data_IF_396556068748
#
_entry.id   IF_396556068748
#
_cell.length_a   1.000
_cell.length_b   1.000
_cell.length_c   1.000
_cell.angle_alpha   90.00
_cell.angle_beta   90.00
_cell.angle_gamma   90.00
#
_symmetry.space_group_name_H-M   'P 1'
#
loop_
_entity.id
_entity.type
_entity.pdbx_description
1 polymer ?
#
# COMPACT_ATOMS: atom_id res chain seq x y z
N UNK A 1 -0.15 -12.96 18.27
CA UNK A 1 1.38 -12.18 18.87
C UNK A 1 0.83 -10.69 18.11
N UNK A 2 1.73 -10.01 18.39
CA UNK A 2 2.02 -8.68 18.17
C UNK A 2 3.12 -8.13 17.36
N UNK A 3 4.04 -9.04 17.80
CA UNK A 3 5.79 -8.67 16.65
C UNK A 3 5.69 -9.54 15.58
N UNK A 4 6.56 -9.44 14.43
CA UNK A 4 6.58 -10.10 13.43
C UNK A 4 7.89 -9.47 12.76
N UNK A 5 8.64 -10.55 12.62
CA UNK A 5 10.54 -10.17 12.11
C UNK A 5 9.79 -10.17 10.36
N UNK A 6 10.41 -9.22 9.76
CA UNK A 6 9.97 -9.69 8.11
C UNK A 6 11.20 -9.66 7.52
N UNK A 7 11.83 -10.75 7.61
CA UNK A 7 13.53 -10.67 6.97
C UNK A 7 13.73 -11.43 5.50
N UNK A 8 14.03 -10.16 4.84
CA UNK A 8 14.70 -10.55 3.08
C UNK A 8 15.91 -11.54 3.29
N UNK A 9 16.45 -11.66 2.30
CA UNK A 9 17.47 -11.61 1.87
C UNK A 9 19.00 -11.02 1.78
N UNK A 10 18.79 -9.70 1.59
CA UNK A 10 20.05 -8.90 1.67
C UNK A 10 21.06 -8.99 2.41
N UNK A 11 22.10 -8.79 2.41
CA UNK A 11 23.42 -8.68 3.20
C UNK A 11 23.53 -7.92 4.72
N UNK A 12 22.49 -7.07 4.93
CA UNK A 12 22.61 -6.49 6.49
C UNK A 12 21.35 -7.51 7.05
N UNK A 13 21.24 -8.81 6.89
CA UNK A 13 20.83 -9.90 7.29
C UNK A 13 22.22 -11.01 8.50
N UNK A 14 23.11 -10.43 7.67
CA UNK A 14 24.31 -10.78 8.44
C UNK A 14 24.89 -9.96 9.94
N UNK A 15 24.14 -8.54 10.09
CA UNK A 15 24.74 -8.09 10.79
C UNK A 15 23.26 -7.43 11.47
N UNK A 16 22.81 -8.50 12.22
CA UNK A 16 21.16 -8.79 12.62
C UNK A 16 21.70 -8.29 14.06
N UNK A 17 21.49 -7.04 15.11
CA UNK A 17 21.74 -7.00 16.13
C UNK A 17 20.54 -7.87 17.77
N UNK A 18 20.90 -8.87 17.70
CA UNK A 18 20.29 -9.96 18.57
C UNK A 18 19.68 -9.48 19.79
N UNK A 19 20.44 -8.46 20.40
CA UNK A 19 19.66 -7.66 21.78
C UNK A 19 18.30 -6.86 21.23
N UNK A 20 18.10 -6.41 20.14
CA UNK A 20 17.08 -5.14 19.42
C UNK A 20 16.08 -6.44 19.12
N UNK A 21 16.00 -7.70 18.58
CA UNK A 21 14.92 -8.86 19.12
C UNK A 21 13.72 -8.58 19.64
N UNK A 22 12.59 -8.59 19.56
CA UNK A 22 11.62 -8.40 20.47
C UNK A 22 11.52 -9.74 21.37
N UNK A 23 10.72 -9.63 22.48
CA UNK A 23 11.19 -10.77 23.20
C UNK A 23 9.99 -12.18 22.84
N UNK A 24 8.78 -11.78 22.14
CA UNK A 24 7.76 -12.42 21.46
C UNK A 24 7.90 -12.22 20.07
N UNK A 25 7.98 -12.95 18.84
CA UNK A 25 7.89 -12.74 17.62
C UNK A 25 7.65 -14.23 16.68
N UNK A 26 6.87 -13.59 15.82
CA UNK A 26 6.66 -14.64 14.58
C UNK A 26 7.73 -14.34 13.75
N UNK A 27 8.24 -15.24 12.65
CA UNK A 27 9.42 -14.84 11.43
C UNK A 27 8.68 -14.80 10.29
N UNK A 28 8.73 -14.12 9.16
CA UNK A 28 8.61 -14.54 7.88
C UNK A 28 9.65 -14.15 6.99
N UNK A 29 9.99 -15.19 6.19
CA UNK A 29 10.88 -15.22 5.01
C UNK A 29 10.55 -15.17 3.97
N UNK A 30 12.13 -15.46 2.56
CA UNK A 30 11.17 -15.22 1.64
C UNK A 30 12.05 -16.12 0.54
N UNK A 31 11.77 -16.37 -0.51
CA UNK A 31 12.49 -17.25 -1.67
C UNK A 31 13.62 -18.11 -1.12
N UNK A 32 14.80 -17.82 -1.44
CA UNK A 32 15.77 -18.53 -1.18
C UNK A 32 16.88 -18.27 0.31
N UNK A 33 15.95 -18.50 1.06
CA UNK A 33 16.05 -18.05 2.47
C UNK A 33 16.88 -18.85 2.78
N UNK A 34 17.14 -20.34 2.82
CA UNK A 34 17.20 -21.97 3.26
C UNK A 34 19.09 -21.71 2.88
N UNK A 35 19.39 -21.00 1.43
CA UNK A 35 20.78 -20.90 1.23
C UNK A 35 21.70 -20.26 2.15
N UNK A 36 21.07 -19.60 3.04
CA UNK A 36 21.67 -19.35 4.40
C UNK A 36 23.05 -20.27 5.13
N UNK A 37 23.98 -19.46 4.98
CA UNK A 37 25.14 -20.60 6.05
C UNK A 37 24.82 -20.77 7.34
N UNK A 38 24.17 -19.52 8.18
CA UNK A 38 23.83 -19.92 9.62
C UNK A 38 22.16 -19.74 9.61
N UNK A 39 21.61 -20.12 10.67
CA UNK A 39 20.27 -19.97 11.18
C UNK A 39 20.04 -18.53 11.55
N UNK A 40 19.96 -17.74 10.98
CA UNK A 40 20.06 -15.99 11.18
C UNK A 40 18.67 -15.64 12.31
N UNK A 41 18.09 -16.26 11.74
CA UNK A 41 16.61 -15.86 12.89
C UNK A 41 15.94 -17.16 13.36
N UNK A 42 17.15 -18.27 13.55
CA UNK A 42 16.51 -19.79 13.83
C UNK A 42 15.98 -20.21 12.88
N UNK A 43 15.10 -21.84 13.19
CA UNK A 43 14.70 -22.73 12.58
C UNK A 43 12.80 -22.43 11.99
N UNK A 44 12.40 -21.92 12.91
CA UNK A 44 10.88 -21.40 13.32
C UNK A 44 10.67 -20.27 12.46
N UNK A 45 9.64 -20.85 11.55
CA UNK A 45 9.52 -19.91 10.11
C UNK A 45 7.65 -19.77 10.31
N UNK A 46 7.51 -18.57 10.93
CA UNK A 46 5.72 -18.76 10.31
C UNK A 46 5.11 -18.53 9.24
N UNK A 47 5.46 -17.77 8.33
CA UNK A 47 5.27 -17.99 6.67
C UNK A 47 6.66 -17.83 5.98
N UNK A 48 6.36 -18.18 5.10
CA UNK A 48 7.74 -18.55 4.08
C UNK A 48 6.84 -18.04 2.66
N UNK A 49 7.54 -17.12 1.75
CA UNK A 49 7.11 -16.64 0.41
C UNK A 49 7.94 -16.97 0.14
N UNK A 50 6.89 -17.43 -1.62
CA UNK A 50 7.68 -17.60 -2.79
C UNK A 50 7.13 -17.11 -4.18
N UNK A 51 8.23 -16.51 -4.58
CA UNK A 51 7.59 -16.12 -6.39
C UNK A 51 7.02 -16.97 -6.84
N UNK A 52 5.90 -16.67 -7.71
CA UNK A 52 5.00 -17.60 -8.69
C UNK A 52 5.61 -18.18 -9.95
N UNK A 53 7.23 -18.13 -10.20
CA UNK A 53 7.72 -18.58 -11.34
C UNK A 53 8.31 -19.87 -10.49
N UNK A 54 9.65 -19.67 -9.26
CA UNK A 54 10.01 -20.85 -9.03
C UNK A 54 8.91 -21.69 -8.19
N UNK A 55 7.82 -21.12 -7.79
CA UNK A 55 7.22 -22.03 -6.98
C UNK A 55 6.89 -23.63 -6.93
N UNK A 56 6.73 -24.44 -7.72
CA UNK A 56 6.39 -25.50 -7.80
C UNK A 56 7.55 -26.10 -7.17
N UNK A 57 8.89 -25.85 -7.45
CA UNK A 57 10.41 -26.35 -6.85
C UNK A 57 10.21 -25.68 -5.91
N UNK A 58 10.41 -24.18 -5.27
CA UNK A 58 10.29 -23.30 -3.77
C UNK A 58 9.59 -24.16 -3.02
N UNK A 59 8.40 -24.58 -3.04
CA UNK A 59 7.25 -25.59 -1.85
C UNK A 59 7.69 -26.94 -2.35
N UNK A 60 8.37 -27.67 -3.34
CA UNK A 60 9.01 -29.15 -2.88
C UNK A 60 10.20 -28.91 -1.97
N UNK A 61 10.90 -27.92 -2.28
CA UNK A 61 12.04 -28.25 -1.56
C UNK A 61 11.59 -27.31 0.11
N UNK A 62 10.73 -26.43 0.30
CA UNK A 62 9.88 -26.21 1.42
C UNK A 62 9.77 -27.64 2.34
N UNK A 63 8.83 -28.43 1.45
CA UNK A 63 8.73 -29.51 2.03
C UNK A 63 9.82 -30.69 2.36
N UNK A 64 10.66 -30.47 1.59
CA UNK A 64 12.16 -31.29 2.22
C UNK A 64 12.97 -31.10 3.10
N UNK A 65 12.69 -29.20 3.20
CA UNK A 65 13.33 -28.49 4.40
C UNK A 65 12.97 -28.89 5.87
N UNK A 66 11.03 -29.28 5.98
CA UNK A 66 10.46 -29.61 6.96
C UNK A 66 10.93 -30.94 7.47
N UNK A 67 10.56 -31.85 6.22
CA UNK A 67 10.63 -33.36 6.53
C UNK A 67 12.21 -33.89 7.18
N UNK A 68 13.28 -32.99 6.52
CA UNK A 68 14.78 -32.99 7.09
C UNK A 68 15.07 -32.43 8.75
N UNK A 69 13.89 -32.17 9.66
CA UNK A 69 13.96 -31.22 9.80
C UNK A 69 15.32 -30.06 10.23
N UNK A 70 15.11 -29.47 8.86
CA UNK A 70 16.15 -28.15 8.88
C UNK A 70 15.34 -27.28 9.16
N UNK A 71 13.98 -26.73 8.81
CA UNK A 71 13.45 -25.77 9.46
C UNK A 71 12.14 -26.54 9.88
N UNK A 72 11.02 -25.82 10.83
CA UNK A 72 9.80 -25.75 10.84
C UNK A 72 9.05 -24.20 10.32
N UNK A 73 8.07 -24.93 9.31
CA UNK A 73 7.45 -23.80 8.30
C UNK A 73 5.92 -24.28 8.75
N UNK A 74 5.18 -22.74 9.18
CA UNK A 74 3.75 -23.24 8.97
C UNK A 74 2.77 -22.87 8.16
N UNK A 75 3.44 -22.03 7.32
CA UNK A 75 2.77 -21.67 6.11
C UNK A 75 3.78 -21.32 4.86
N UNK A 76 2.92 -21.45 4.04
CA UNK A 76 3.58 -21.03 2.65
C UNK A 76 2.77 -20.16 2.04
N UNK A 77 3.33 -19.24 1.31
CA UNK A 77 2.59 -18.17 0.63
C UNK A 77 2.97 -17.95 -1.26
N UNK A 78 2.66 -18.31 -2.16
CA UNK A 78 2.58 -18.01 -3.12
C UNK A 78 2.63 -16.32 -3.19
N UNK A 79 3.50 -15.78 -3.31
CA UNK A 79 3.78 -13.85 -2.84
C UNK A 79 2.82 -13.22 -3.97
N UNK A 80 3.16 -13.29 -5.23
CA UNK A 80 2.18 -12.18 -6.10
C UNK A 80 1.42 -13.86 -7.25
N UNK A 81 0.80 -12.98 -7.81
CA UNK A 81 0.02 -13.49 -8.87
C UNK A 81 -0.64 -12.51 -9.95
N UNK A 82 0.46 -11.82 -10.22
CA UNK A 82 -0.25 -10.62 -11.57
C UNK A 82 1.37 -10.73 -12.74
N UNK A 83 1.30 -11.55 -13.04
CA UNK A 83 1.93 -12.13 -14.66
C UNK A 83 0.53 -12.00 -15.77
N UNK A 84 0.38 -10.68 -15.97
CA UNK A 84 -0.77 -10.52 -17.19
C UNK A 84 -0.32 -11.97 -18.35
N UNK A 85 0.99 -12.32 -18.05
CA UNK A 85 1.44 -13.42 -19.08
C UNK A 85 1.10 -14.83 -18.75
N UNK A 86 0.54 -15.33 -17.36
CA UNK A 86 0.51 -17.08 -17.32
C UNK A 86 -1.09 -16.64 -17.04
N UNK A 87 -1.44 -17.83 -17.64
CA UNK A 87 -3.14 -18.11 -18.01
C UNK A 87 -3.47 -18.24 -16.46
N UNK A 88 -3.81 -16.72 -15.92
CA UNK A 88 -4.38 -16.72 -14.93
C UNK A 88 -5.57 -17.60 -14.25
N UNK A 89 -6.17 -18.39 -15.40
CA UNK A 89 -7.58 -19.01 -14.67
C UNK A 89 -6.72 -20.33 -14.70
N UNK A 90 -6.20 -20.93 -15.27
CA UNK A 90 -5.84 -22.50 -14.90
C UNK A 90 -4.73 -22.51 -13.84
N UNK A 91 -4.14 -21.88 -13.92
CA UNK A 91 -2.93 -21.31 -12.18
C UNK A 91 -3.79 -21.70 -10.91
N UNK A 92 -4.69 -20.55 -11.27
CA UNK A 92 -5.39 -19.92 -9.63
C UNK A 92 -6.02 -21.00 -9.20
N UNK A 93 -7.37 -21.66 -10.63
CA UNK A 93 -8.46 -22.48 -10.36
C UNK A 93 -7.81 -23.98 -9.77
N UNK A 94 -6.35 -24.18 -10.44
CA UNK A 94 -5.95 -25.72 -9.94
C UNK A 94 -4.75 -25.63 -9.34
N UNK A 95 -4.42 -24.19 -8.08
CA UNK A 95 -3.34 -24.17 -7.74
C UNK A 95 -3.67 -24.87 -6.49
N UNK A 96 -4.82 -25.55 -5.43
CA UNK A 96 -4.49 -25.76 -4.82
C UNK A 96 -4.71 -27.16 -4.47
N UNK A 97 -4.73 -27.69 -5.79
CA UNK A 97 -4.76 -29.26 -6.40
C UNK A 97 -3.37 -29.43 -6.37
N UNK A 98 -2.47 -28.80 -6.66
CA UNK A 98 -0.46 -29.09 -6.62
C UNK A 98 -0.41 -28.79 -5.11
N UNK A 99 -1.10 -27.66 -4.46
CA UNK A 99 -0.33 -26.66 -3.76
C UNK A 99 -1.18 -26.87 -2.29
N UNK A 100 -1.71 -28.29 -1.81
CA UNK A 100 -3.08 -27.66 -0.88
C UNK A 100 -2.94 -27.33 0.48
N UNK A 101 -1.67 -27.34 0.64
CA UNK A 101 -1.62 -26.25 2.42
C UNK A 101 -0.74 -25.25 1.92
N UNK A 102 -0.65 -24.23 0.23
CA UNK A 102 -0.38 -22.88 0.16
C UNK A 102 -1.49 -22.03 0.21
N UNK A 103 -0.74 -20.91 0.10
CA UNK A 103 -1.28 -19.95 0.39
C UNK A 103 -1.24 -19.07 -0.88
N UNK A 104 -2.47 -18.05 -1.37
CA UNK A 104 -2.23 -17.10 -2.43
C UNK A 104 -2.55 -15.96 -1.53
N UNK A 105 -1.09 -15.52 -1.59
CA UNK A 105 -0.39 -13.82 -0.97
C UNK A 105 -1.20 -12.96 -1.18
N UNK A 106 -1.88 -12.74 -2.80
CA UNK A 106 -2.31 -11.50 -3.17
C UNK A 106 -4.47 -11.51 -2.78
N UNK A 107 -4.62 -13.10 -2.59
CA UNK A 107 -6.37 -12.94 -2.22
C UNK A 107 -6.14 -12.23 -0.69
N UNK A 108 -5.12 -12.57 0.10
CA UNK A 108 -5.18 -11.78 1.58
C UNK A 108 -5.18 -10.33 1.37
N UNK A 109 -4.24 -9.95 0.80
CA UNK A 109 -3.55 -8.95 0.59
C UNK A 109 -5.06 -7.66 0.01
N UNK A 110 -6.14 -8.50 -0.87
CA UNK A 110 -7.46 -8.31 -1.19
C UNK A 110 -7.93 -7.21 0.20
N UNK A 111 -7.55 -7.72 1.01
CA UNK A 111 -8.42 -7.08 2.10
C UNK A 111 -8.21 -6.26 2.53
N UNK A 112 -6.81 -5.38 2.91
CA UNK A 112 -6.17 -4.15 2.35
C UNK A 112 -6.96 -3.19 1.16
N UNK A 113 -8.04 -2.94 1.21
CA UNK A 113 -8.69 -2.54 -0.42
C UNK A 113 -7.85 -1.65 -0.65
N UNK A 114 -7.72 -0.58 0.04
CA UNK A 114 -7.22 0.86 -0.52
C UNK A 114 -5.59 1.06 -0.71
N UNK A 115 -4.94 0.12 -0.39
CA UNK A 115 -3.41 -0.70 -0.07
C UNK A 115 -3.07 -1.42 -1.36
N UNK A 116 -4.44 -2.15 -1.75
CA UNK A 116 -4.66 -2.89 -3.00
C UNK A 116 -4.52 -2.49 -4.52
N UNK A 117 -5.50 -1.44 -3.93
CA UNK A 117 -5.95 -0.63 -5.27
C UNK A 117 -4.90 0.12 -5.90
N UNK A 118 -3.98 0.99 -5.08
CA UNK A 118 -3.00 1.47 -5.28
C UNK A 118 -1.84 0.76 -5.32
N UNK A 119 -1.50 -0.12 -4.82
CA UNK A 119 -0.33 -0.81 -5.95
C UNK A 119 -0.62 -1.62 -7.24
N UNK A 120 -2.19 -1.78 -7.27
CA UNK A 120 -2.18 -2.20 -7.95
C UNK A 120 -2.28 -1.51 -9.51
N UNK A 121 -2.89 -0.21 -9.06
CA UNK A 121 -2.33 1.07 -10.19
C UNK A 121 -1.28 1.01 -11.04
N UNK A 122 -0.27 1.00 -9.61
CA UNK A 122 1.26 1.33 -9.86
C UNK A 122 1.84 0.02 -10.57
N UNK A 123 1.07 -1.19 -10.43
CA UNK A 123 2.15 -2.49 -10.79
C UNK A 123 1.58 -2.56 -12.52
N UNK A 124 0.17 -2.00 -12.84
CA UNK A 124 -0.38 -2.78 -14.17
C UNK A 124 -0.10 -1.31 -14.92
N UNK A 125 -0.81 -0.14 -14.05
CA UNK A 125 -0.18 1.40 -15.13
C UNK A 125 1.55 2.35 -15.31
N UNK A 126 2.19 1.56 -14.17
CA UNK A 126 3.25 2.21 -13.85
C UNK A 126 4.81 1.14 -14.04
N UNK A 127 4.11 0.16 -14.30
CA UNK A 127 4.99 -1.15 -14.39
C UNK A 127 5.97 -0.51 -12.80
N UNK A 128 5.65 -0.59 -11.59
CA UNK A 128 6.63 -0.61 -10.66
C UNK A 128 5.91 -1.48 -9.62
N UNK A 129 6.95 -2.38 -8.98
CA UNK A 129 5.97 -3.45 -8.28
C UNK A 129 7.07 -3.44 -6.76
N UNK A 130 6.18 -3.70 -5.76
CA UNK A 130 6.87 -3.35 -4.78
C UNK A 130 7.85 -5.24 -4.16
N UNK A 131 8.74 -5.14 -3.78
CA UNK A 131 10.11 -6.00 -3.38
C UNK A 131 9.16 -7.25 -2.42
N UNK A 132 9.69 -8.48 -2.45
CA UNK A 132 8.96 -9.49 -1.48
C UNK A 132 8.99 -9.37 0.38
N UNK A 133 10.24 -8.61 0.15
CA UNK A 133 10.05 -7.63 1.42
C UNK A 133 8.85 -6.97 1.86
N UNK A 134 8.46 -6.13 1.12
CA UNK A 134 7.42 -5.47 1.67
C UNK A 134 6.25 -5.95 1.16
N UNK A 135 5.91 -6.97 0.63
CA UNK A 135 5.17 -7.98 0.23
C UNK A 135 4.83 -8.11 1.36
N UNK A 136 5.88 -9.09 2.32
CA UNK A 136 5.68 -10.13 3.28
C UNK A 136 4.85 -8.57 4.13
N UNK A 137 5.25 -7.19 4.39
CA UNK A 137 5.10 -6.28 5.26
C UNK A 137 3.34 -6.16 5.12
N UNK A 138 2.81 -5.79 4.22
CA UNK A 138 1.43 -6.07 3.54
C UNK A 138 0.62 -7.56 4.12
N UNK A 139 1.49 -8.62 3.73
CA UNK A 139 1.28 -9.89 4.45
C UNK A 139 0.63 -10.04 6.04
N UNK A 140 1.87 -9.22 6.55
CA UNK A 140 1.41 -9.46 8.13
C UNK A 140 0.64 -8.10 8.57
N UNK A 141 0.38 -6.44 8.15
CA UNK A 141 -0.36 -6.07 8.23
C UNK A 141 -2.15 -6.63 8.53
N UNK A 142 -2.33 -7.33 7.22
CA UNK A 142 -3.69 -7.96 7.23
C UNK A 142 -3.55 -9.28 7.82
N UNK A 143 -2.62 -9.98 8.44
CA UNK A 143 -3.14 -10.98 9.66
C UNK A 143 -2.74 -10.34 10.93
N UNK A 144 -2.89 -8.80 11.01
CA UNK A 144 -3.07 -8.08 12.09
C UNK A 144 -1.79 -7.81 13.56
N UNK A 145 -0.66 -8.07 12.82
CA UNK A 145 -0.03 -7.54 13.21
C UNK A 145 0.43 -6.29 13.11
N UNK A 146 1.07 -5.92 14.73
CA UNK A 146 1.26 -4.39 15.21
C UNK A 146 2.54 -3.78 14.88
N UNK A 147 3.89 -4.33 15.29
CA UNK A 147 5.12 -3.97 15.09
C UNK A 147 5.67 -5.07 14.16
N UNK A 148 6.58 -4.78 12.79
CA UNK A 148 6.87 -5.34 12.33
C UNK A 148 8.49 -4.68 11.81
N UNK A 149 9.13 -5.68 12.62
CA UNK A 149 10.58 -5.76 12.31
C UNK A 149 11.31 -5.94 11.33
N UNK A 150 12.16 -5.48 10.39
CA UNK A 150 12.70 -5.61 9.18
C UNK A 150 14.38 -5.93 9.45
N UNK A 151 14.27 -6.70 8.55
CA UNK A 151 16.08 -7.21 8.17
C UNK A 151 16.11 -7.57 6.84
N UNK A 152 17.95 -7.25 6.34
CA UNK A 152 18.21 -7.78 5.05
C UNK A 152 17.04 -7.28 3.76
N UNK A 153 16.98 -6.30 4.06
CA UNK A 153 15.75 -5.75 3.00
C UNK A 153 16.79 -3.93 3.11
N UNK A 154 17.50 -4.32 1.73
CA UNK A 154 18.97 -3.46 1.00
C UNK A 154 18.57 -3.02 0.19
N UNK A 155 17.02 -2.90 -0.35
CA UNK A 155 17.18 -2.49 -2.01
C UNK A 155 17.98 -2.85 -2.89
N UNK A 156 18.13 -3.69 -2.96
CA UNK A 156 19.75 -4.05 -4.16
C UNK A 156 21.26 -3.36 -4.10
N UNK A 157 20.67 -2.01 -3.24
CA UNK A 157 21.88 -1.14 -2.76
C UNK A 157 23.48 -1.97 -2.16
N UNK A 158 24.72 -1.23 -3.47
CA UNK A 158 25.83 -1.86 -2.69
C UNK A 158 26.34 -3.28 -3.64
N UNK A 159 27.79 -3.74 -3.73
CA UNK A 159 28.14 -4.64 -4.78
C UNK A 159 27.96 -5.85 -4.26
N UNK A 160 27.33 -6.05 -3.01
CA UNK A 160 27.20 -7.60 -3.02
C UNK A 160 25.30 -7.36 -2.55
N UNK A 161 24.28 -8.35 -3.85
CA UNK A 161 23.23 -8.09 -3.56
C UNK A 161 22.76 -8.93 -2.25
N UNK A 162 23.20 -10.35 -2.31
CA UNK A 162 23.53 -11.58 -1.40
C UNK A 162 24.25 -11.34 -0.39
N UNK A 163 23.91 -11.88 0.86
CA UNK A 163 25.59 -13.11 1.56
C UNK A 163 25.70 -14.51 1.39
N UNK A 164 24.63 -15.16 0.26
CA UNK A 164 25.35 -16.35 -0.30
C UNK A 164 24.73 -16.37 -1.99
N UNK A 165 25.49 -17.26 -2.63
CA UNK A 165 25.31 -17.50 -4.00
C UNK A 165 23.97 -17.77 -4.17
N UNK A 166 23.08 -16.99 -4.68
CA UNK A 166 21.42 -16.87 -5.27
C UNK A 166 21.84 -17.60 -6.40
N UNK A 167 22.38 -17.37 -7.17
CA UNK A 167 22.34 -17.96 -8.71
C UNK A 167 22.62 -19.50 -8.82
N UNK A 168 22.50 -20.46 -7.97
CA UNK A 168 22.69 -21.91 -7.36
C UNK A 168 22.43 -22.92 -9.06
N UNK A 169 23.00 -23.81 -9.04
CA UNK A 169 23.47 -24.62 -9.79
C UNK A 169 21.70 -25.33 -10.53
N UNK A 170 20.72 -25.54 -9.66
CA UNK A 170 19.36 -26.26 -10.14
C UNK A 170 18.80 -24.85 -10.29
N UNK A 171 18.94 -23.48 -9.79
CA UNK A 171 17.85 -22.38 -9.96
C UNK A 171 18.55 -22.53 -11.80
N UNK A 172 19.94 -22.31 -12.16
CA UNK A 172 20.29 -22.19 -13.93
C UNK A 172 20.06 -23.25 -14.33
N UNK A 173 19.41 -24.40 -14.14
CA UNK A 173 19.06 -25.64 -14.80
C UNK A 173 17.89 -25.44 -15.02
N UNK A 174 16.86 -24.63 -14.06
CA UNK A 174 15.42 -24.41 -14.27
C UNK A 174 15.01 -23.17 -14.88
N UNK A 175 15.74 -21.78 -14.69
CA UNK A 175 15.65 -20.71 -15.62
C UNK A 175 17.12 -20.15 -16.50
N UNK A 176 17.24 -20.78 -17.17
CA UNK A 176 18.76 -20.80 -18.28
C UNK A 176 18.53 -19.55 -18.65
N UNK A 177 17.32 -18.99 -18.92
CA UNK A 177 17.49 -17.34 -19.47
C UNK A 177 18.13 -16.62 -18.03
N UNK A 178 17.80 -16.90 -17.04
CA UNK A 178 18.14 -15.82 -15.86
C UNK A 178 19.91 -16.25 -15.65
N UNK A 179 20.99 -15.84 -16.23
CA UNK A 179 22.10 -16.15 -16.92
C UNK A 179 22.82 -15.21 -15.43
N UNK A 180 22.25 -14.23 -15.57
CA UNK A 180 22.75 -12.90 -14.66
C UNK A 180 21.67 -12.47 -14.07
N UNK A 181 21.99 -12.76 -12.33
CA UNK A 181 20.90 -11.64 -11.46
C UNK A 181 20.92 -10.31 -11.49
N UNK A 182 20.26 -9.84 -12.47
CA UNK A 182 19.81 -8.70 -12.12
C UNK A 182 18.44 -8.03 -11.48
N UNK A 183 18.88 -6.78 -10.54
CA UNK A 183 17.07 -6.35 -9.69
C UNK A 183 16.16 -5.93 -11.25
N UNK A 184 14.74 -6.65 -10.95
CA UNK A 184 13.86 -6.19 -11.86
C UNK A 184 14.17 -4.35 -12.41
N UNK A 185 13.77 -3.79 -13.22
CA UNK A 185 13.51 -2.63 -13.12
C UNK A 185 11.84 -2.16 -13.26
N UNK A 186 11.45 -2.99 -12.69
CA UNK A 186 9.81 -2.33 -11.66
C UNK A 186 10.27 -1.93 -10.31
N UNK A 187 10.86 -2.43 -9.81
CA UNK A 187 11.50 -2.41 -8.14
C UNK A 187 12.11 -1.64 -7.85
N UNK A 188 12.07 -0.23 -6.94
CA UNK A 188 12.89 0.82 -7.05
C UNK A 188 12.98 1.07 -5.06
N UNK A 189 13.93 1.49 -4.61
CA UNK A 189 13.85 1.68 -3.06
C UNK A 189 13.02 3.14 -2.54
N UNK A 190 12.86 4.25 -3.66
CA UNK A 190 11.85 5.08 -3.17
C UNK A 190 10.39 4.18 -3.50
N UNK A 191 10.23 3.26 -4.21
CA UNK A 191 8.70 2.71 -3.98
C UNK A 191 8.68 2.00 -2.93
N UNK A 192 9.02 1.02 -2.68
CA UNK A 192 9.50 0.36 -1.40
C UNK A 192 8.56 1.29 -0.38
N UNK A 193 10.08 2.10 0.06
CA UNK A 193 9.70 2.81 1.25
C UNK A 193 8.45 3.44 0.99
N UNK A 194 8.31 4.43 0.47
CA UNK A 194 6.37 5.14 -0.22
C UNK A 194 5.37 4.33 0.33
N UNK A 195 5.35 2.74 -0.33
CA UNK A 195 4.64 1.74 0.52
C UNK A 195 4.87 1.52 1.74
N UNK A 196 5.82 1.38 2.48
CA UNK A 196 6.00 1.30 3.96
C UNK A 196 5.29 1.99 4.86
N UNK A 197 5.55 3.39 4.36
CA UNK A 197 4.81 4.79 4.75
C UNK A 197 3.23 4.84 4.87
N UNK A 198 2.49 4.05 3.42
CA UNK A 198 1.52 4.02 3.20
C UNK A 198 0.91 3.02 4.15
N UNK A 199 1.58 1.85 4.46
CA UNK A 199 0.98 0.92 5.43
C UNK A 199 0.78 1.69 6.99
N UNK A 200 2.06 2.18 7.18
CA UNK A 200 2.15 2.80 8.42
C UNK A 200 0.87 3.59 8.80
N UNK A 201 1.12 4.71 7.79
CA UNK A 201 0.02 5.67 7.77
C UNK A 201 -1.79 4.75 7.69
N UNK A 202 -2.25 4.36 7.24
CA UNK A 202 -3.11 3.58 7.05
C UNK A 202 -3.95 3.10 7.60
N UNK A 203 -2.92 2.22 8.49
CA UNK A 203 -3.16 0.76 9.37
C UNK A 203 -2.44 1.14 10.70
N UNK A 204 -1.95 2.12 11.09
CA UNK A 204 -1.90 2.56 12.46
C UNK A 204 -0.58 1.21 13.14
N UNK A 205 -0.30 0.72 11.92
CA UNK A 205 1.38 -0.44 11.92
C UNK A 205 2.63 0.52 12.39
N UNK A 206 3.66 -0.32 13.31
CA UNK A 206 4.97 0.58 13.65
C UNK A 206 6.52 -0.67 12.33
N UNK A 207 6.78 -0.14 12.40
CA UNK A 207 8.16 -0.22 11.80
C UNK A 207 9.41 0.04 12.07
N UNK A 208 10.32 -0.70 12.53
CA UNK A 208 11.24 -0.73 13.21
C UNK A 208 12.93 -1.17 12.01
N UNK A 209 13.66 -1.14 12.52
CA UNK A 209 14.97 -2.17 12.09
C UNK A 209 15.72 -2.39 12.95
N UNK A 210 16.47 -3.31 12.44
CA UNK A 210 16.83 -4.58 13.49
C UNK A 210 18.47 -4.79 12.83
N UNK A 211 18.91 -3.99 12.08
CA UNK A 211 20.39 -3.88 12.03
C UNK A 211 20.78 -2.49 11.87
N UNK A 212 21.96 -2.20 12.11
CA UNK A 212 22.59 -0.79 12.56
C UNK A 212 22.83 -0.20 11.15
N UNK A 213 23.47 -1.22 10.30
CA UNK A 213 24.05 -0.72 9.20
C UNK A 213 23.32 -0.89 8.14
N UNK A 214 21.77 -0.99 7.92
CA UNK A 214 20.73 -1.06 7.25
C UNK A 214 20.35 0.30 6.43
N UNK A 215 19.99 0.68 5.15
CA UNK A 215 19.57 1.79 4.54
C UNK A 215 18.18 2.29 5.11
N UNK A 216 17.49 1.27 5.90
CA UNK A 216 16.03 1.27 6.49
C UNK A 216 16.42 2.47 7.40
N UNK A 217 17.86 2.69 8.34
CA UNK A 217 17.18 3.04 9.39
C UNK A 217 17.69 4.90 9.05
N UNK A 218 17.21 5.32 8.24
CA UNK A 218 17.47 6.77 7.75
C UNK A 218 15.44 6.76 7.76
N UNK A 219 14.62 5.75 7.84
CA UNK A 219 13.28 5.82 7.06
C UNK A 219 12.30 5.58 8.72
N UNK A 220 12.98 4.77 9.46
CA UNK A 220 12.35 3.56 10.51
C UNK A 220 12.96 3.72 11.39
N UNK A 221 13.20 3.73 13.04
CA UNK A 221 13.82 4.13 13.86
C UNK A 221 14.31 2.08 14.20
N UNK A 222 15.42 2.53 14.85
CA UNK A 222 15.97 1.09 15.56
C UNK A 222 15.36 0.60 16.33
N UNK A 223 14.79 -0.76 16.13
CA UNK A 223 14.37 -1.27 17.57
C UNK A 223 15.14 -1.42 19.19
N UNK A 224 14.55 -1.14 19.70
CA UNK A 224 14.81 -0.68 21.44
C UNK A 224 15.60 -2.08 21.88
N UNK A 225 16.62 -2.07 22.18
CA UNK A 225 17.22 -3.14 23.02
C UNK A 225 16.29 -4.41 23.85
N UNK A 226 15.92 -5.55 23.48
CA UNK A 226 15.08 -6.20 24.54
C UNK A 226 15.51 -7.27 25.68
N UNK A 227 17.34 -6.97 25.67
CA UNK A 227 18.26 -7.91 26.21
C UNK A 227 17.70 -9.15 25.97
N UNK A 228 17.54 -9.63 24.57
CA UNK A 228 16.67 -10.70 24.21
C UNK A 228 18.58 -11.82 24.07
N UNK A 229 18.42 -13.34 24.58
CA UNK A 229 19.35 -13.92 24.07
C UNK A 229 19.17 -14.85 22.77
N UNK A 230 19.78 -14.66 21.63
CA UNK A 230 19.75 -15.54 20.65
C UNK A 230 20.88 -15.93 20.17
N UNK A 231 20.72 -17.79 20.16
CA UNK A 231 21.94 -18.66 19.81
C UNK A 231 21.83 -18.34 18.37
N UNK A 232 23.06 -18.34 17.81
CA UNK A 232 22.88 -18.39 16.39
C UNK A 232 23.87 -19.55 16.00
N UNK A 233 23.04 -20.43 15.35
CA UNK A 233 23.25 -21.88 14.74
C UNK A 233 24.34 -21.74 13.56
N UNK A 234 25.48 -22.31 13.65
CA UNK A 234 26.03 -22.63 11.62
C UNK A 234 25.03 -23.42 10.99
N UNK A 235 24.74 -23.94 9.95
CA UNK A 235 24.25 -24.94 9.52
C UNK A 235 25.23 -26.16 8.75
N UNK A 236 25.00 -27.33 9.15
CA UNK A 236 25.82 -28.47 8.58
C UNK A 236 26.01 -28.21 6.80
N UNK A 237 27.16 -29.04 6.93
CA UNK A 237 27.43 -29.25 5.14
C UNK A 237 26.56 -30.07 4.52
N UNK A 238 25.45 -30.85 5.30
CA UNK A 238 24.57 -31.61 4.48
C UNK A 238 23.05 -30.82 4.39
N UNK A 239 23.08 -29.46 4.94
CA UNK A 239 21.43 -28.95 4.67
C UNK A 239 21.40 -28.40 3.33
N UNK A 240 20.03 -28.28 3.46
CA UNK A 240 19.63 -27.88 1.54
C UNK A 240 19.94 -26.52 1.53
N UNK A 241 21.26 -26.33 0.31
CA UNK A 241 21.55 -25.17 0.05
C UNK A 241 21.08 -24.64 -1.24
N UNK A 242 20.08 -25.52 -2.56
CA UNK A 242 19.63 -25.36 -3.69
C UNK A 242 18.39 -25.71 -3.72
N UNK A 243 18.05 -25.15 -4.61
CA UNK A 243 16.14 -25.74 -5.13
C UNK A 243 16.21 -27.09 -5.21
N UNK A 244 15.21 -27.95 -4.89
CA UNK A 244 15.53 -29.13 -5.19
C UNK A 244 14.47 -29.31 -6.57
N UNK A 245 14.95 -30.09 -7.72
CA UNK A 245 14.22 -30.09 -8.60
C UNK A 245 13.33 -31.25 -8.40
N UNK A 246 11.81 -31.00 -9.04
CA UNK A 246 11.01 -31.85 -8.86
C UNK A 246 10.73 -32.90 -10.31
N UNK A 247 10.43 -33.98 -10.09
CA UNK A 247 10.44 -35.49 -11.03
C UNK A 247 10.13 -34.56 -12.34
N UNK A 248 11.10 -34.96 -13.45
CA UNK A 248 10.88 -34.04 -15.15
C UNK A 248 9.11 -34.40 -15.50
N UNK A 249 8.80 -35.34 -15.17
CA UNK A 249 7.26 -35.54 -15.47
C UNK A 249 6.34 -34.58 -14.94
N UNK A 250 6.63 -34.23 -13.67
CA UNK A 250 5.36 -33.45 -13.05
C UNK A 250 5.92 -32.27 -13.94
N UNK A 251 7.32 -31.45 -13.81
CA UNK A 251 7.63 -30.22 -13.97
C UNK A 251 7.62 -30.11 -15.65
N UNK A 252 8.10 -31.25 -16.50
CA UNK A 252 7.84 -30.93 -18.06
C UNK A 252 6.09 -30.49 -18.12
N UNK A 253 5.17 -31.40 -17.61
CA UNK A 253 3.64 -31.44 -18.43
C UNK A 253 3.37 -29.81 -17.58
N UNK A 254 3.97 -29.57 -16.53
CA UNK A 254 3.22 -28.29 -15.89
C UNK A 254 3.70 -27.04 -16.61
N UNK A 255 4.83 -27.30 -17.30
CA UNK A 255 5.52 -26.51 -17.96
C UNK A 255 4.77 -26.37 -19.73
N UNK A 256 4.87 -27.38 -19.99
CA UNK A 256 4.25 -28.03 -21.56
C UNK A 256 2.88 -27.47 -21.78
N UNK A 257 2.20 -27.97 -20.64
CA UNK A 257 0.73 -26.97 -21.01
C UNK A 257 0.78 -25.65 -20.72
N UNK A 258 1.88 -25.12 -20.06
CA UNK A 258 1.89 -23.65 -20.29
C UNK A 258 2.88 -23.67 -21.75
N UNK A 259 3.59 -24.43 -22.23
CA UNK A 259 4.03 -23.91 -23.83
C UNK A 259 3.28 -24.04 -24.85
N UNK A 260 2.05 -25.46 -24.64
CA UNK A 260 1.26 -25.70 -25.69
C UNK A 260 0.11 -25.06 -26.44
N UNK A 261 0.15 -24.23 -25.10
CA UNK A 261 -0.98 -22.99 -25.75
C UNK A 261 -0.05 -21.49 -26.31
N UNK A 262 0.86 -21.95 -26.79
CA UNK A 262 1.87 -21.45 -27.81
C UNK A 262 1.65 -21.76 -29.51
N UNK A 263 0.12 -22.14 -29.75
CA UNK A 263 -0.06 -22.08 -31.22
C UNK A 263 -0.26 -20.45 -31.19
N UNK A 264 0.81 -19.94 -32.23
CA UNK A 264 0.90 -18.20 -32.87
C UNK A 264 -0.42 -17.55 -32.64
N UNK A 265 -1.42 -18.88 -33.36
CA UNK A 265 -3.07 -18.25 -33.71
C UNK A 265 -3.45 -17.89 -32.25
N UNK A 266 -3.39 -18.95 -31.22
CA UNK A 266 -4.01 -18.56 -30.09
C UNK A 266 -3.14 -17.22 -29.14
N UNK A 267 -1.76 -17.17 -29.13
CA UNK A 267 -1.41 -16.22 -28.45
C UNK A 267 -1.96 -14.51 -29.33
N UNK A 268 -2.27 -14.80 -31.06
CA UNK A 268 -2.74 -13.50 -31.28
C UNK A 268 -3.92 -13.29 -30.95
N UNK A 269 -4.86 -14.11 -30.74
CA UNK A 269 -6.27 -14.23 -30.60
C UNK A 269 -6.34 -13.99 -29.15
N UNK A 270 -5.26 -14.13 -28.01
CA UNK A 270 -5.44 -13.56 -26.29
C UNK A 270 -4.56 -12.13 -26.58
N UNK A 271 -3.65 -11.66 -27.50
CA UNK A 271 -3.35 -10.47 -28.15
C UNK A 271 -4.62 -9.43 -28.09
N UNK A 272 -5.18 -10.01 -29.26
CA UNK A 272 -6.57 -9.53 -29.55
C UNK A 272 -7.47 -9.05 -28.02
N UNK A 273 -7.79 -10.30 -27.63
CA UNK A 273 -8.37 -9.42 -26.35
C UNK A 273 -8.18 -9.03 -25.40
N UNK A 274 -6.75 -9.11 -25.13
CA UNK A 274 -6.45 -8.06 -24.31
C UNK A 274 -6.13 -6.57 -24.63
N UNK A 275 -5.65 -6.35 -25.99
CA UNK A 275 -6.34 -4.92 -26.90
C UNK A 275 -7.66 -4.80 -26.57
N UNK A 276 -8.54 -5.33 -27.09
CA UNK A 276 -9.88 -4.63 -26.84
C UNK A 276 -10.52 -4.62 -25.32
N UNK A 277 -10.18 -5.54 -24.56
CA UNK A 277 -10.00 -4.94 -23.21
C UNK A 277 -9.84 -4.00 -22.51
N UNK A 278 -8.47 -3.82 -23.43
CA UNK A 278 -7.40 -2.13 -22.41
C UNK A 278 -8.26 -1.31 -23.14
N UNK A 279 -8.81 -1.09 -24.38
CA UNK A 279 -9.21 -0.08 -25.47
C UNK A 279 -10.48 -0.07 -24.63
N UNK A 280 -11.33 -1.12 -24.22
CA UNK A 280 -12.28 -0.71 -23.14
C UNK A 280 -12.19 -0.29 -21.60
N UNK A 281 -11.01 -0.27 -21.23
CA UNK A 281 -10.57 0.04 -19.93
C UNK A 281 -10.25 1.46 -20.67
N UNK A 282 -9.30 1.97 -21.08
CA UNK A 282 -9.08 3.05 -21.80
C UNK A 282 -10.43 4.15 -22.01
N UNK A 283 -11.14 3.47 -22.47
CA UNK A 283 -12.31 4.64 -22.45
C UNK A 283 -13.23 4.55 -21.60
N UNK A 284 -13.36 3.93 -20.49
CA UNK A 284 -13.90 4.20 -18.84
C UNK A 284 -13.25 4.95 -18.56
N UNK A 285 -11.72 5.03 -18.60
CA UNK A 285 -11.47 5.75 -18.21
C UNK A 285 -11.15 7.07 -18.42
N UNK A 286 -11.53 7.20 -19.71
CA UNK A 286 -11.68 8.45 -20.40
C UNK A 286 -12.83 9.43 -20.16
N UNK A 287 -13.90 8.42 -19.75
CA UNK A 287 -15.23 8.98 -19.43
C UNK A 287 -15.37 9.84 -18.26
N UNK A 288 -14.59 8.59 -17.06
CA UNK A 288 -14.93 9.11 -15.89
C UNK A 288 -14.20 10.41 -15.37
N UNK A 289 -12.55 10.48 -16.29
CA UNK A 289 -11.97 11.46 -16.46
C UNK A 289 -13.09 12.89 -16.75
N UNK A 290 -13.79 12.69 -17.69
CA UNK A 290 -14.44 13.64 -18.02
C UNK A 290 -15.50 14.02 -17.01
N UNK A 291 -15.67 13.30 -16.41
CA UNK A 291 -17.08 13.66 -15.72
C UNK A 291 -16.43 14.55 -14.30
N UNK A 292 -15.09 13.94 -14.13
CA UNK A 292 -14.07 14.70 -12.54
C UNK A 292 -13.98 16.03 -13.74
N UNK A 293 -13.51 16.16 -14.94
CA UNK A 293 -13.27 17.71 -15.43
C UNK A 293 -14.84 18.39 -15.44
N UNK A 294 -15.99 17.72 -15.59
CA UNK A 294 -16.90 18.83 -15.09
C UNK A 294 -16.97 19.12 -13.89
N UNK A 295 -16.92 17.97 -13.10
CA UNK A 295 -17.57 18.28 -11.41
C UNK A 295 -16.64 19.02 -10.87
N UNK A 296 -15.02 19.32 -11.56
CA UNK A 296 -14.08 19.85 -10.96
C UNK A 296 -14.40 21.49 -11.90
N UNK A 297 -15.06 21.46 -12.44
CA UNK A 297 -15.30 23.18 -13.15
C UNK A 297 -16.54 23.78 -12.07
N UNK A 298 -17.27 22.81 -11.88
CA UNK A 298 -18.57 22.78 -10.87
C UNK A 298 -17.52 23.62 -9.72
N UNK A 299 -16.65 23.18 -9.03
CA UNK A 299 -16.25 23.42 -7.88
C UNK A 299 -15.80 24.94 -7.98
N UNK A 300 -14.48 24.63 -9.14
CA UNK A 300 -14.07 25.99 -9.46
C UNK A 300 -14.96 27.23 -9.31
N UNK A 301 -16.05 27.47 -9.85
CA UNK A 301 -17.22 28.13 -10.12
C UNK A 301 -17.74 28.35 -8.95
N UNK A 302 -18.12 27.37 -8.22
CA UNK A 302 -18.61 27.47 -6.92
C UNK A 302 -17.37 28.40 -6.19
N UNK A 303 -16.40 28.00 -5.66
CA UNK A 303 -15.39 28.51 -5.13
C UNK A 303 -15.11 29.86 -5.20
N UNK A 304 -15.26 30.40 -6.74
CA UNK A 304 -14.82 31.77 -7.40
C UNK A 304 -15.87 32.74 -7.00
N UNK A 305 -17.23 31.84 -7.28
CA UNK A 305 -18.73 32.95 -6.57
C UNK A 305 -18.60 32.84 -5.39
N UNK A 306 -18.07 31.97 -4.09
CA UNK A 306 -18.03 32.06 -2.65
C UNK A 306 -16.94 32.80 -2.59
N UNK A 307 -15.64 33.07 -3.06
CA UNK A 307 -14.83 34.21 -2.83
C UNK A 307 -15.26 35.44 -3.32
N UNK A 308 -15.73 35.54 -3.79
CA UNK A 308 -16.75 37.14 -4.29
C UNK A 308 -17.50 37.80 -3.90
N UNK A 309 -18.29 36.98 -3.29
CA UNK A 309 -19.78 36.95 -2.96
C UNK A 309 -20.18 36.57 -1.30
N UNK A 310 -18.95 35.45 -0.98
CA UNK A 310 -19.19 34.88 0.29
C UNK A 310 -20.90 33.64 0.33
N UNK A 311 -21.23 33.36 1.43
CA UNK A 311 -21.85 32.17 1.80
C UNK A 311 -23.27 32.77 1.51
N UNK A 312 -24.59 32.99 1.16
CA UNK A 312 -25.69 33.25 1.48
C UNK A 312 -26.29 33.10 3.42
N UNK A 313 -25.59 31.90 3.91
CA UNK A 313 -25.86 32.08 5.40
C UNK A 313 -24.96 33.46 6.01
N UNK A 314 -24.18 33.27 5.93
CA UNK A 314 -23.33 35.29 5.90
C UNK A 314 -24.04 36.26 5.73
N UNK A 315 -24.83 36.30 4.62
CA UNK A 315 -24.93 36.96 3.87
C UNK A 315 -27.36 37.62 4.91
N UNK A 316 -27.63 36.26 4.84
CA UNK A 316 -28.70 36.31 5.58
C UNK A 316 -28.48 36.69 7.20
N UNK A 317 -27.09 36.19 8.13
CA UNK A 317 -27.13 36.41 9.61
C UNK A 317 -26.64 38.03 9.58
N UNK A 318 -26.05 39.17 8.33
CA UNK A 318 -25.64 40.57 8.13
C UNK A 318 -27.05 41.02 8.02
N UNK A 319 -28.23 40.56 7.46
CA UNK A 319 -29.65 41.76 7.62
C UNK A 319 -29.93 41.63 8.61
N UNK A 320 -30.37 43.18 8.76
CA UNK A 320 -31.02 43.83 10.05
C UNK A 320 -32.26 42.82 10.90
N UNK A 321 -33.31 42.26 9.61
CA UNK A 321 -34.00 41.60 9.70
C UNK A 321 -33.48 40.31 11.40
N UNK A 322 -32.39 39.66 10.70
CA UNK A 322 -31.84 38.40 11.29
C UNK A 322 -30.98 39.23 13.09
N UNK A 323 -30.02 39.78 12.78
CA UNK A 323 -29.78 40.77 13.80
C UNK A 323 -30.60 41.28 15.22
N UNK A 324 -31.58 41.44 14.57
CA UNK A 324 -32.60 42.47 15.22
C UNK A 324 -33.41 40.66 15.86
N UNK A 325 -34.24 40.22 15.49
CA UNK A 325 -34.62 38.68 15.85
C UNK A 325 -33.20 38.23 17.05
N UNK A 326 -32.03 37.80 16.08
CA UNK A 326 -31.02 37.27 17.22
C UNK A 326 -30.78 38.02 19.00
N UNK A 327 -30.90 39.49 18.47
CA UNK A 327 -30.84 40.52 19.34
C UNK A 327 -32.01 39.92 20.64
N UNK A 328 -33.77 40.22 20.01
CA UNK A 328 -34.85 39.80 20.77
C UNK A 328 -34.25 38.66 21.56
N UNK A 329 -34.26 37.41 20.94
CA UNK A 329 -34.05 36.38 21.40
C UNK A 329 -33.04 36.15 22.65
N UNK A 330 -31.77 36.60 22.34
CA UNK A 330 -30.89 36.42 23.40
C UNK A 330 -31.39 37.21 24.68
N UNK A 331 -31.75 38.55 24.50
CA UNK A 331 -31.84 39.60 25.46
C UNK A 331 -33.16 39.48 26.06
N UNK A 332 -33.92 38.71 25.43
CA UNK A 332 -35.93 38.26 26.56
C UNK A 332 -35.58 37.28 27.28
N UNK A 333 -34.60 36.58 27.53
CA UNK A 333 -34.12 35.61 28.45
C UNK A 333 -33.75 35.79 29.82
N UNK A 334 -33.36 37.20 30.03
CA UNK A 334 -33.54 38.14 31.27
C UNK A 334 -33.60 39.32 31.69
N UNK A 335 -33.87 39.62 32.77
CA UNK A 335 -34.97 41.12 33.46
C UNK A 335 -34.07 41.95 32.97
N UNK A 336 -32.43 41.97 33.30
CA UNK A 336 -31.80 42.56 32.69
C UNK A 336 -31.44 42.86 31.24
N UNK A 337 -31.24 41.67 30.58
CA UNK A 337 -31.51 41.97 28.99
C UNK A 337 -32.53 42.61 28.57
N UNK A 338 -34.10 42.72 28.59
CA UNK A 338 -35.37 42.95 28.04
C UNK A 338 -34.91 44.32 28.93
N UNK A 339 -34.59 44.66 30.04
CA UNK A 339 -34.18 46.31 29.67
C UNK A 339 -33.25 46.91 28.84
N UNK A 340 -32.51 46.44 28.82
CA UNK A 340 -30.87 46.87 27.83
C UNK A 340 -31.70 46.21 26.50
N UNK A 341 -32.63 45.92 25.67
CA UNK A 341 -32.90 45.88 24.49
C UNK A 341 -32.92 46.91 23.69
N UNK A 342 -33.85 47.71 24.31
CA UNK A 342 -34.32 49.11 23.56
C UNK A 342 -32.62 49.65 23.07
N UNK A 343 -31.70 50.29 23.67
CA UNK A 343 -30.39 50.21 23.54
C UNK A 343 -29.56 49.49 22.44
N UNK A 344 -29.63 48.14 22.91
CA UNK A 344 -28.90 47.02 21.80
C UNK A 344 -29.51 47.21 20.71
N UNK A 345 -31.24 47.34 20.36
CA UNK A 345 -31.63 47.43 18.73
C UNK A 345 -31.25 48.78 18.63
N UNK A 346 -31.47 49.89 19.23
CA UNK A 346 -30.39 50.66 18.45
C UNK A 346 -29.74 51.15 17.75
N UNK A 347 -28.56 50.31 18.72
CA UNK A 347 -27.15 50.58 18.34
C UNK A 347 -26.80 49.52 17.16
N UNK A 348 -28.16 48.68 17.06
CA UNK A 348 -27.72 47.50 15.74
C UNK A 348 -27.92 48.10 14.71
N UNK A 349 -29.58 48.95 14.83
CA UNK A 349 -29.97 49.66 13.25
C UNK A 349 -29.04 51.31 13.24
N UNK A 350 -28.22 51.49 14.36
CA UNK A 350 -27.35 52.13 13.97
C UNK A 350 -26.18 51.81 13.40
N UNK A 351 -25.41 51.07 13.47
CA UNK A 351 -24.40 50.43 13.57
C UNK A 351 -24.67 49.46 11.37
N UNK A 352 -25.71 48.94 11.36
CA UNK A 352 -26.16 48.38 9.95
C UNK A 352 -26.77 49.30 9.30
N UNK A 353 -26.93 50.97 9.63
CA UNK A 353 -27.14 51.98 8.62
C UNK A 353 -25.64 52.61 8.29
N UNK A 354 -25.09 52.64 9.46
CA UNK A 354 -23.14 52.80 8.76
C UNK A 354 -22.68 51.50 7.55
N UNK A 355 -22.40 50.45 8.21
CA UNK A 355 -22.51 49.07 7.24
C UNK A 355 -22.97 49.41 5.75
N UNK A 356 -24.42 49.63 5.57
CA UNK A 356 -24.89 49.96 4.67
C UNK A 356 -24.42 51.05 3.93
N UNK A 357 -24.10 52.11 4.31
CA UNK A 357 -23.92 53.68 3.78
C UNK A 357 -22.20 53.33 3.22
N UNK A 358 -21.70 52.48 3.94
CA UNK A 358 -20.09 52.21 3.47
C UNK A 358 -20.24 51.28 2.37
N UNK A 359 -20.82 50.05 2.21
CA UNK A 359 -21.58 48.93 0.94
C UNK A 359 -21.86 49.80 0.31
N UNK A 360 -22.82 51.10 -0.13
CA UNK A 360 -22.75 51.87 -1.03
C UNK A 360 -21.86 52.48 -2.08
N UNK A 361 -21.18 52.84 -1.04
CA UNK A 361 -20.15 54.12 -1.45
C UNK A 361 -18.91 52.98 -2.22
N UNK A 362 -19.08 51.91 -1.72
CA UNK A 362 -18.21 50.79 -2.89
C UNK A 362 -18.48 50.38 -3.55
N UNK A 363 -20.08 50.23 -3.80
CA UNK A 363 -20.39 49.65 -4.85
C UNK A 363 -20.70 51.14 -6.48
N UNK A 364 -20.41 52.30 -5.12
CA UNK A 364 -20.68 53.86 -6.69
C UNK A 364 -19.32 53.64 -7.27
N UNK A 365 -17.95 52.85 -6.30
CA UNK A 365 -17.10 53.07 -7.21
C UNK A 365 -16.25 52.15 -7.72
N UNK A 366 -17.01 50.67 -7.32
CA UNK A 366 -16.83 49.69 -8.54
C UNK A 366 -18.23 48.57 -8.34
N UNK A 367 -19.32 48.87 -9.77
CA UNK A 367 -20.19 48.14 -9.48
C UNK A 367 -20.28 46.61 -9.59
N UNK A 368 -19.42 45.71 -9.60
CA UNK A 368 -18.91 44.59 -9.51
C UNK A 368 -19.01 43.89 -8.54
N UNK A 369 -18.72 44.73 -7.22
CA UNK A 369 -18.73 44.55 -5.88
C UNK A 369 -20.40 44.03 -5.32
N UNK A 370 -21.52 44.39 -6.09
CA UNK A 370 -22.71 44.37 -6.04
C UNK A 370 -23.23 43.20 -5.87
N UNK A 371 -23.43 42.38 -5.01
CA UNK A 371 -23.96 41.21 -4.51
C UNK A 371 -25.12 40.95 -5.10
N UNK A 372 -25.05 39.65 -5.72
CA UNK A 372 -26.23 39.03 -6.32
C UNK A 372 -27.87 38.99 -5.64
N UNK A 373 -28.90 38.88 -6.22
CA UNK A 373 -29.78 38.25 -5.08
C UNK A 373 -29.57 36.83 -4.32
N UNK A 374 -30.19 36.88 -3.23
CA UNK A 374 -30.29 36.25 -2.27
C UNK A 374 -30.36 34.21 -2.79
N UNK A 375 -31.64 34.21 -3.55
CA UNK A 375 -31.68 33.33 -4.38
C UNK A 375 -31.10 32.53 -5.21
N UNK A 376 -30.04 33.37 -5.77
CA UNK A 376 -28.82 33.33 -6.46
C UNK A 376 -27.67 32.68 -6.22
N UNK A 377 -27.66 32.47 -4.96
CA UNK A 377 -26.76 31.63 -3.86
C UNK A 377 -26.80 30.14 -4.14
N UNK A 378 -25.17 29.35 -4.34
CA UNK A 378 -25.76 28.05 -4.81
C UNK A 378 -26.11 27.45 -2.98
N UNK A 379 -25.70 28.27 -2.05
CA UNK A 379 -25.76 27.47 -0.85
C UNK A 379 -27.41 28.00 -0.52
N UNK A 380 -28.54 28.80 -0.49
CA UNK A 380 -29.36 29.76 -0.50
C UNK A 380 -29.74 28.68 0.19
N UNK A 381 -30.73 27.47 -0.49
CA UNK A 381 -31.57 26.71 -0.06
C UNK A 381 -30.78 25.59 1.76
N UNK A 382 -29.91 26.10 1.85
CA UNK A 382 -28.88 24.99 3.00
C UNK A 382 -28.82 26.17 4.16
N UNK A 383 -28.94 27.39 3.60
CA UNK A 383 -28.92 28.94 4.62
C UNK A 383 -29.90 29.09 5.20
#
# INVERSE_FOLDING_TARGET
MQNVIIAGNGPSLQSINYQRLPKKYDIFRCNQFYFENKYYLGKNIKAAFFNPYPFLQQYHTAKQLVLNNEYKIENIFCSTFNLPFIEKDNFINKFYDFFPDAKLGHKIIENLKEFYAYIKYNEIYLNKRITSGIYMCAIAVTLGYKNIYLCGIDFYEGETIYPFEAMSKNIKKTFPWMKDFKPSNCHSKEYDIEILKLLESIYKVNFYALCDNSALINYFPLSASADNEFILENKSGSCIRDILLTDDTLGVNFYKNQIQVNNTETLLLNFQNMISAKENQISNLNKILQDKDKLLTIKENLLNFQSHYGKAKTRIQNQLSYKLGQALIINSKSVLGFLSLPFIILSIIISHKQEQKIYQEKIKKDPSLKSPPLENYPDYKEA
#
